data_IF_261248619265
#
_entry.id   IF_261248619265
#
_cell.length_a   1.000
_cell.length_b   1.000
_cell.length_c   1.000
_cell.angle_alpha   90.00
_cell.angle_beta   90.00
_cell.angle_gamma   90.00
#
_symmetry.space_group_name_H-M   'P 1'
#
loop_
_entity.id
_entity.type
_entity.pdbx_description
1 polymer ?
2 non-polymer ?
3 water ?
#
# COMPACT_ATOMS: atom_id res chain seq x y z
N UNK A 1 18.74 -13.98 -5.38
CA UNK A 1 17.80 -13.13 -6.22
C UNK A 1 16.66 -12.44 -5.42
N UNK A 2 15.67 -11.81 -6.13
CA UNK A 2 14.44 -11.27 -5.50
C UNK A 2 13.46 -12.37 -5.07
N UNK A 3 12.72 -12.10 -3.99
CA UNK A 3 11.79 -13.07 -3.45
C UNK A 3 10.47 -13.11 -4.21
N UNK A 4 10.51 -13.69 -5.42
CA UNK A 4 9.36 -13.72 -6.33
C UNK A 4 8.29 -14.64 -5.85
N UNK A 5 8.68 -15.76 -5.29
CA UNK A 5 7.67 -16.69 -4.83
C UNK A 5 6.80 -16.04 -3.80
N UNK A 6 7.47 -15.42 -2.84
CA UNK A 6 6.82 -14.67 -1.77
C UNK A 6 5.94 -13.53 -2.28
N UNK A 7 6.43 -12.68 -3.21
CA UNK A 7 5.62 -11.59 -3.73
C UNK A 7 4.36 -12.13 -4.36
N UNK A 8 4.45 -13.33 -4.90
CA UNK A 8 3.35 -13.89 -5.65
C UNK A 8 2.28 -14.49 -4.73
N UNK A 9 2.69 -15.17 -3.65
CA UNK A 9 1.81 -15.57 -2.55
C UNK A 9 1.00 -14.36 -1.97
N UNK A 10 1.62 -13.19 -1.85
CA UNK A 10 0.93 -12.03 -1.34
C UNK A 10 -0.05 -11.55 -2.40
N UNK A 11 0.36 -11.53 -3.66
CA UNK A 11 -0.56 -11.05 -4.69
C UNK A 11 -1.77 -11.96 -4.83
N UNK A 12 -1.56 -13.25 -4.71
CA UNK A 12 -2.58 -14.23 -4.93
C UNK A 12 -3.64 -14.12 -3.87
N UNK A 13 -3.25 -14.20 -2.59
CA UNK A 13 -4.22 -14.22 -1.49
C UNK A 13 -4.60 -12.86 -0.91
N UNK A 14 -3.83 -11.83 -1.16
CA UNK A 14 -4.08 -10.57 -0.42
C UNK A 14 -4.21 -9.31 -1.25
N UNK A 15 -4.50 -9.41 -2.54
CA UNK A 15 -4.75 -8.20 -3.30
C UNK A 15 -6.05 -8.26 -4.05
N UNK A 16 -6.60 -7.08 -4.33
CA UNK A 16 -7.81 -6.88 -5.07
C UNK A 16 -7.57 -5.60 -5.86
N UNK A 17 -8.41 -5.36 -6.87
CA UNK A 17 -8.35 -4.18 -7.72
C UNK A 17 -9.34 -3.22 -7.10
N UNK A 18 -8.93 -2.02 -6.78
CA UNK A 18 -9.84 -1.06 -6.20
C UNK A 18 -9.92 0.12 -7.16
N UNK A 19 -11.14 0.62 -7.36
CA UNK A 19 -11.46 1.76 -8.22
C UNK A 19 -12.23 2.85 -7.42
N UNK A 20 -11.67 4.05 -7.43
CA UNK A 20 -12.24 5.22 -6.78
C UNK A 20 -12.58 6.22 -7.88
N UNK A 21 -13.03 7.41 -7.51
CA UNK A 21 -13.19 8.46 -8.51
C UNK A 21 -11.85 8.72 -9.25
N UNK A 22 -10.71 8.37 -8.63
CA UNK A 22 -9.38 8.72 -9.16
C UNK A 22 -8.77 7.67 -10.11
N UNK A 23 -9.37 6.48 -10.17
CA UNK A 23 -8.88 5.44 -11.06
C UNK A 23 -8.74 4.12 -10.34
N UNK A 24 -7.93 3.22 -10.92
CA UNK A 24 -7.72 1.91 -10.34
C UNK A 24 -6.40 1.87 -9.57
N UNK A 25 -6.35 1.02 -8.54
CA UNK A 25 -5.18 0.86 -7.68
C UNK A 25 -5.10 -0.56 -7.22
N UNK A 26 -3.89 -1.09 -7.20
CA UNK A 26 -3.63 -2.31 -6.48
C UNK A 26 -4.01 -2.10 -4.98
N UNK A 27 -4.73 -3.04 -4.40
CA UNK A 27 -5.14 -2.88 -3.01
C UNK A 27 -4.70 -4.07 -2.23
N UNK A 28 -3.90 -3.81 -1.20
CA UNK A 28 -3.40 -4.83 -0.30
C UNK A 28 -4.40 -4.99 0.84
N UNK A 29 -5.00 -6.17 0.96
CA UNK A 29 -5.79 -6.50 2.12
C UNK A 29 -4.87 -7.04 3.23
N UNK A 30 -5.09 -6.56 4.45
CA UNK A 30 -4.15 -6.80 5.51
C UNK A 30 -4.68 -7.83 6.53
N UNK A 31 -5.94 -7.72 6.97
CA UNK A 31 -6.37 -8.71 7.93
C UNK A 31 -7.81 -9.13 8.11
N UNK A 32 -8.77 -8.26 8.00
CA UNK A 32 -10.07 -8.94 8.25
C UNK A 32 -10.78 -8.50 7.04
N UNK A 33 -11.44 -7.36 7.15
CA UNK A 33 -11.90 -6.67 5.99
C UNK A 33 -11.18 -5.35 5.92
N UNK A 34 -9.92 -5.34 6.32
CA UNK A 34 -9.16 -4.10 6.41
C UNK A 34 -8.10 -4.15 5.34
N UNK A 35 -8.00 -3.08 4.56
CA UNK A 35 -7.04 -3.02 3.45
C UNK A 35 -6.37 -1.65 3.50
N UNK A 36 -5.38 -1.42 2.63
CA UNK A 36 -4.79 -0.12 2.45
C UNK A 36 -4.85 0.37 1.01
N UNK A 37 -4.81 1.68 0.84
CA UNK A 37 -4.78 2.28 -0.47
C UNK A 37 -4.12 3.66 -0.30
N UNK A 38 -3.39 4.16 -1.34
CA UNK A 38 -2.77 5.47 -1.21
C UNK A 38 -3.82 6.52 -0.94
N UNK A 39 -3.54 7.40 0.01
CA UNK A 39 -4.45 8.51 0.32
C UNK A 39 -4.88 9.27 -0.93
N UNK A 40 -3.99 9.47 -1.89
CA UNK A 40 -4.42 10.26 -3.06
C UNK A 40 -5.45 9.58 -3.99
N UNK A 41 -5.83 8.33 -3.70
CA UNK A 41 -6.95 7.67 -4.36
C UNK A 41 -8.29 8.34 -4.07
N UNK A 42 -8.38 9.16 -3.02
CA UNK A 42 -9.62 9.89 -2.65
C UNK A 42 -10.79 8.98 -2.39
N UNK A 43 -10.70 8.15 -1.35
CA UNK A 43 -11.76 7.18 -1.00
C UNK A 43 -12.97 7.87 -0.39
N UNK A 44 -14.15 7.49 -0.84
CA UNK A 44 -15.40 8.09 -0.39
C UNK A 44 -16.11 7.04 0.44
N UNK A 45 -17.42 6.91 0.23
CA UNK A 45 -18.30 6.13 1.08
C UNK A 45 -18.48 4.77 0.45
N UNK A 46 -18.21 4.71 -0.86
CA UNK A 46 -18.23 3.44 -1.57
C UNK A 46 -17.00 3.30 -2.48
N UNK A 47 -16.65 2.05 -2.78
CA UNK A 47 -15.45 1.75 -3.57
C UNK A 47 -15.72 0.46 -4.37
N UNK A 48 -15.22 0.40 -5.61
CA UNK A 48 -15.32 -0.81 -6.40
C UNK A 48 -14.17 -1.73 -6.06
N UNK A 49 -14.50 -2.98 -5.72
CA UNK A 49 -13.53 -3.96 -5.38
C UNK A 49 -13.76 -5.15 -6.33
N UNK A 50 -12.79 -5.36 -7.25
CA UNK A 50 -12.89 -6.32 -8.37
C UNK A 50 -14.20 -6.06 -9.12
N UNK A 51 -14.44 -4.78 -9.36
CA UNK A 51 -15.64 -4.28 -10.03
C UNK A 51 -16.94 -4.39 -9.26
N UNK A 52 -16.93 -4.85 -8.01
CA UNK A 52 -18.14 -4.92 -7.21
C UNK A 52 -18.28 -3.70 -6.27
N UNK A 53 -19.39 -2.95 -6.36
CA UNK A 53 -19.56 -1.78 -5.49
C UNK A 53 -19.63 -2.22 -4.00
N UNK A 54 -18.82 -1.59 -3.17
CA UNK A 54 -18.63 -2.07 -1.82
C UNK A 54 -18.70 -0.87 -0.90
N UNK A 55 -19.41 -1.04 0.21
CA UNK A 55 -19.50 0.03 1.20
C UNK A 55 -18.13 0.15 1.95
N UNK A 56 -17.58 1.36 2.01
CA UNK A 56 -16.41 1.67 2.84
C UNK A 56 -16.88 2.04 4.26
N UNK A 57 -16.74 1.11 5.18
CA UNK A 57 -17.20 1.26 6.55
C UNK A 57 -16.36 2.23 7.36
N UNK A 58 -15.10 2.41 6.99
CA UNK A 58 -14.20 3.32 7.69
C UNK A 58 -13.01 3.60 6.81
N UNK A 59 -12.54 4.84 6.79
CA UNK A 59 -11.34 5.18 6.06
C UNK A 59 -10.47 6.10 6.93
N UNK A 60 -9.24 5.69 7.28
CA UNK A 60 -8.31 6.58 8.03
C UNK A 60 -7.11 6.98 7.21
N UNK A 61 -7.08 8.26 6.81
CA UNK A 61 -5.91 8.88 6.15
C UNK A 61 -4.74 9.10 7.15
N UNK A 62 -3.73 8.23 7.18
CA UNK A 62 -2.67 8.36 8.22
C UNK A 62 -1.84 9.61 8.06
N UNK A 63 -1.73 10.34 9.17
CA UNK A 63 -0.80 11.45 9.30
C UNK A 63 0.04 11.13 10.55
N UNK A 64 1.24 11.73 10.63
CA UNK A 64 2.13 11.53 11.77
C UNK A 64 1.95 12.65 12.80
N UNK A 65 2.74 12.63 13.89
CA UNK A 65 2.55 13.64 14.93
C UNK A 65 2.92 15.06 14.52
N UNK A 66 3.60 15.27 13.38
CA UNK A 66 3.82 16.64 12.85
C UNK A 66 2.62 17.02 11.98
N UNK A 67 1.60 16.16 11.98
CA UNK A 67 0.42 16.36 11.13
C UNK A 67 0.80 16.40 9.64
N UNK A 68 1.75 15.56 9.24
CA UNK A 68 2.12 15.46 7.83
C UNK A 68 1.55 14.16 7.32
N UNK A 69 1.08 14.22 6.07
CA UNK A 69 0.68 13.09 5.26
C UNK A 69 1.64 11.90 5.27
N UNK A 70 1.11 10.69 5.47
CA UNK A 70 1.86 9.45 5.34
C UNK A 70 1.49 8.71 4.05
N UNK A 71 0.45 9.21 3.36
CA UNK A 71 -0.02 8.66 2.07
C UNK A 71 -0.61 7.23 2.16
N UNK A 72 -0.81 6.74 3.38
CA UNK A 72 -1.57 5.51 3.59
C UNK A 72 -3.00 5.86 4.08
N UNK A 73 -3.98 5.18 3.52
CA UNK A 73 -5.33 5.21 4.05
C UNK A 73 -5.75 3.80 4.37
N UNK A 74 -6.16 3.57 5.60
CA UNK A 74 -6.58 2.24 5.98
C UNK A 74 -8.08 2.25 5.82
N UNK A 75 -8.61 1.24 5.15
CA UNK A 75 -10.03 1.19 4.90
C UNK A 75 -10.56 -0.10 5.50
N UNK A 76 -11.77 0.00 6.04
CA UNK A 76 -12.48 -1.14 6.54
C UNK A 76 -13.62 -1.34 5.55
N UNK A 77 -13.80 -2.56 5.05
CA UNK A 77 -14.75 -2.78 3.94
C UNK A 77 -15.93 -3.69 4.28
N UNK A 78 -17.09 -3.43 3.67
CA UNK A 78 -18.24 -4.34 3.85
C UNK A 78 -18.25 -5.53 2.83
N UNK A 79 -17.50 -6.59 3.14
CA UNK A 79 -17.36 -7.74 2.23
C UNK A 79 -17.61 -8.98 3.03
N UNK A 80 -17.87 -10.05 2.30
CA UNK A 80 -18.06 -11.29 2.98
C UNK A 80 -16.77 -12.03 3.30
N UNK A 81 -15.84 -12.10 2.35
CA UNK A 81 -14.56 -12.78 2.62
C UNK A 81 -13.66 -11.98 3.55
N UNK A 82 -13.06 -12.68 4.52
CA UNK A 82 -11.90 -12.14 5.25
C UNK A 82 -10.61 -12.19 4.38
N UNK A 83 -9.64 -11.35 4.68
CA UNK A 83 -8.34 -11.46 4.08
C UNK A 83 -7.55 -12.34 5.00
N UNK A 84 -6.63 -13.12 4.44
CA UNK A 84 -5.65 -13.84 5.21
C UNK A 84 -4.88 -12.84 6.07
N UNK A 85 -4.69 -13.16 7.34
CA UNK A 85 -3.98 -12.23 8.23
C UNK A 85 -2.47 -12.18 7.91
N UNK A 86 -1.99 -11.06 7.37
CA UNK A 86 -0.56 -10.95 7.03
C UNK A 86 0.17 -9.92 7.89
N UNK A 87 -0.43 -9.50 8.99
CA UNK A 87 0.27 -8.65 9.92
C UNK A 87 1.63 -9.20 10.38
N UNK A 88 1.81 -10.51 10.55
CA UNK A 88 3.15 -10.95 10.97
C UNK A 88 4.24 -10.71 9.89
N UNK A 89 3.84 -10.44 8.65
CA UNK A 89 4.80 -10.13 7.60
C UNK A 89 5.19 -8.70 7.56
N UNK A 90 4.63 -7.88 8.46
CA UNK A 90 4.92 -6.43 8.44
C UNK A 90 6.13 -6.10 9.33
N UNK A 91 7.03 -5.23 8.82
CA UNK A 91 8.13 -4.67 9.60
C UNK A 91 7.62 -3.90 10.84
N UNK A 92 8.25 -4.17 11.97
CA UNK A 92 8.14 -3.42 13.20
C UNK A 92 8.62 -1.98 13.03
N UNK A 93 9.68 -1.77 12.25
CA UNK A 93 10.36 -0.48 12.28
C UNK A 93 10.69 0.01 10.93
N UNK A 94 11.01 1.29 10.81
CA UNK A 94 11.66 1.83 9.62
C UNK A 94 12.95 1.06 9.31
N UNK A 95 13.23 0.77 8.03
CA UNK A 95 14.45 0.08 7.67
C UNK A 95 14.88 0.36 6.23
N UNK A 96 16.08 -0.11 5.85
CA UNK A 96 16.45 -0.15 4.42
C UNK A 96 16.39 -1.60 4.05
N UNK A 97 16.28 -1.92 2.75
CA UNK A 97 16.08 -3.32 2.31
C UNK A 97 16.84 -3.62 1.03
N UNK A 98 17.12 -4.91 0.79
CA UNK A 98 17.72 -5.31 -0.49
C UNK A 98 16.74 -5.95 -1.42
N UNK A 99 16.96 -5.73 -2.71
CA UNK A 99 16.33 -6.59 -3.72
C UNK A 99 14.79 -6.75 -3.54
N UNK A 100 14.09 -5.62 -3.43
CA UNK A 100 12.64 -5.67 -3.36
C UNK A 100 12.01 -5.95 -4.74
N UNK A 101 10.80 -6.52 -4.67
CA UNK A 101 9.86 -6.64 -5.79
C UNK A 101 8.63 -5.73 -5.59
N UNK A 102 8.23 -5.02 -6.63
CA UNK A 102 6.99 -4.26 -6.68
C UNK A 102 5.95 -5.05 -7.48
N UNK A 103 4.77 -5.33 -6.90
CA UNK A 103 3.72 -6.11 -7.60
C UNK A 103 2.45 -5.35 -7.86
N UNK A 104 1.82 -5.58 -9.00
CA UNK A 104 0.66 -4.81 -9.37
C UNK A 104 -0.47 -5.76 -9.75
N UNK A 105 -1.68 -5.40 -9.30
CA UNK A 105 -2.96 -6.12 -9.59
C UNK A 105 -4.03 -5.05 -9.95
N UNK A 106 -4.12 -4.75 -11.24
CA UNK A 106 -5.13 -3.85 -11.80
C UNK A 106 -5.82 -4.60 -12.95
N UNK A 107 -6.85 -4.00 -13.53
CA UNK A 107 -7.49 -4.58 -14.71
C UNK A 107 -6.48 -4.63 -15.85
N UNK A 108 -5.70 -3.57 -16.01
CA UNK A 108 -4.70 -3.47 -17.03
C UNK A 108 -3.59 -4.49 -16.82
N UNK A 109 -3.21 -4.71 -15.56
CA UNK A 109 -2.15 -5.65 -15.22
C UNK A 109 -2.54 -6.52 -14.05
N UNK A 110 -3.25 -7.63 -14.33
CA UNK A 110 -3.80 -8.40 -13.22
C UNK A 110 -2.74 -9.14 -12.40
N UNK A 111 -1.48 -9.06 -12.78
CA UNK A 111 -0.55 -9.94 -12.13
C UNK A 111 0.81 -9.61 -12.69
N UNK A 112 1.55 -8.78 -11.99
CA UNK A 112 2.75 -8.27 -12.60
C UNK A 112 3.84 -7.90 -11.60
N UNK A 113 5.07 -8.32 -11.88
CA UNK A 113 6.18 -8.21 -10.93
C UNK A 113 7.36 -7.47 -11.53
N UNK A 114 7.89 -6.52 -10.76
CA UNK A 114 9.01 -5.68 -11.14
C UNK A 114 10.01 -5.67 -9.99
N UNK A 115 11.24 -6.23 -10.18
CA UNK A 115 12.40 -6.02 -9.26
C UNK A 115 12.84 -4.57 -9.31
N UNK A 116 12.90 -3.90 -8.18
CA UNK A 116 13.21 -2.48 -8.17
C UNK A 116 14.58 -2.26 -7.48
N UNK A 117 15.17 -3.38 -7.06
CA UNK A 117 16.45 -3.41 -6.43
C UNK A 117 16.37 -3.00 -5.00
N UNK A 118 17.17 -2.01 -4.66
CA UNK A 118 17.35 -1.70 -3.28
C UNK A 118 16.47 -0.61 -2.81
N UNK A 119 16.01 -0.81 -1.58
CA UNK A 119 15.05 0.12 -1.02
C UNK A 119 15.62 0.90 0.16
N UNK A 120 15.67 2.22 -0.04
CA UNK A 120 16.16 3.09 1.01
C UNK A 120 15.05 3.88 1.72
N UNK A 121 15.15 3.85 3.04
CA UNK A 121 14.35 4.65 3.97
C UNK A 121 14.70 6.10 3.70
N UNK A 122 13.80 6.78 3.00
CA UNK A 122 14.10 8.07 2.38
C UNK A 122 13.62 9.31 3.14
N UNK A 123 12.44 9.21 3.76
CA UNK A 123 11.97 10.21 4.71
C UNK A 123 11.07 11.18 4.04
N UNK A 124 11.47 12.44 4.01
CA UNK A 124 10.64 13.49 3.41
C UNK A 124 10.49 13.40 1.89
N UNK A 125 9.30 13.76 1.41
CA UNK A 125 8.99 13.80 -0.02
C UNK A 125 7.93 14.87 -0.35
N UNK A 126 8.22 15.71 -1.33
CA UNK A 126 7.18 16.59 -1.82
C UNK A 126 6.36 15.85 -2.86
N UNK A 127 5.31 15.17 -2.40
CA UNK A 127 4.54 14.31 -3.29
C UNK A 127 3.43 15.10 -3.99
N UNK A 128 3.73 15.52 -5.23
CA UNK A 128 2.83 16.28 -6.07
C UNK A 128 2.39 17.51 -5.30
N UNK A 129 3.34 18.24 -4.68
CA UNK A 129 3.04 19.37 -3.78
C UNK A 129 2.41 19.07 -2.41
N UNK A 130 2.15 17.80 -2.07
CA UNK A 130 1.82 17.48 -0.69
C UNK A 130 3.08 17.02 0.06
N UNK A 131 3.49 17.77 1.10
CA UNK A 131 4.62 17.28 1.90
C UNK A 131 4.24 15.92 2.46
N UNK A 132 5.13 14.95 2.41
CA UNK A 132 4.82 13.59 2.88
C UNK A 132 6.04 13.00 3.63
N UNK A 133 5.79 12.16 4.63
CA UNK A 133 6.83 11.65 5.48
C UNK A 133 6.93 10.16 5.33
N UNK A 134 8.11 9.62 5.64
CA UNK A 134 8.24 8.20 5.89
C UNK A 134 8.17 7.35 4.59
N UNK A 135 8.72 7.92 3.54
CA UNK A 135 8.80 7.33 2.23
C UNK A 135 10.00 6.40 2.01
N UNK A 136 9.74 5.24 1.40
CA UNK A 136 10.77 4.34 0.84
C UNK A 136 11.04 4.70 -0.64
N UNK A 137 12.30 4.58 -1.05
CA UNK A 137 12.72 4.95 -2.40
C UNK A 137 13.56 3.83 -3.04
N UNK A 138 13.31 3.63 -4.33
CA UNK A 138 14.02 2.67 -5.17
C UNK A 138 14.33 3.33 -6.50
N UNK A 139 15.46 2.94 -7.09
CA UNK A 139 15.94 3.54 -8.35
C UNK A 139 15.39 2.74 -9.50
N UNK A 140 14.14 2.99 -9.82
CA UNK A 140 13.47 2.31 -10.89
C UNK A 140 12.37 3.25 -11.43
N UNK A 141 12.32 3.45 -12.75
CA UNK A 141 11.34 4.37 -13.33
C UNK A 141 9.90 3.83 -13.24
N UNK A 142 9.25 4.01 -12.10
CA UNK A 142 7.88 3.51 -11.93
C UNK A 142 6.91 4.44 -12.66
N UNK A 143 5.71 3.95 -12.98
CA UNK A 143 4.79 4.72 -13.86
C UNK A 143 3.42 4.86 -13.22
N UNK A 144 2.58 5.71 -13.81
CA UNK A 144 1.15 5.71 -13.47
C UNK A 144 0.61 4.29 -13.72
N UNK A 145 -0.35 3.87 -12.89
CA UNK A 145 -0.96 2.54 -13.02
C UNK A 145 -0.36 1.59 -12.00
N UNK A 146 0.73 1.99 -11.36
CA UNK A 146 1.40 1.17 -10.35
C UNK A 146 1.13 1.57 -8.89
N UNK A 147 0.46 2.72 -8.69
CA UNK A 147 0.16 3.17 -7.34
C UNK A 147 -0.64 2.12 -6.60
N UNK A 148 -0.26 1.87 -5.35
CA UNK A 148 -0.87 0.85 -4.55
C UNK A 148 -0.15 -0.47 -4.69
N UNK A 149 0.73 -0.55 -5.68
CA UNK A 149 1.55 -1.74 -5.86
C UNK A 149 2.27 -2.11 -4.56
N UNK A 150 2.42 -3.41 -4.34
CA UNK A 150 2.92 -3.91 -3.08
C UNK A 150 4.42 -4.15 -3.17
N UNK A 151 5.18 -3.53 -2.28
CA UNK A 151 6.63 -3.70 -2.25
C UNK A 151 6.94 -4.74 -1.18
N UNK A 152 7.61 -5.83 -1.57
CA UNK A 152 8.05 -6.89 -0.67
C UNK A 152 9.55 -7.19 -0.79
N UNK A 153 10.10 -7.80 0.27
CA UNK A 153 11.30 -8.64 0.19
C UNK A 153 10.83 -10.03 0.66
N UNK A 154 11.66 -11.06 0.58
CA UNK A 154 11.25 -12.33 1.20
C UNK A 154 10.87 -12.15 2.69
N UNK A 155 9.66 -12.64 2.97
CA UNK A 155 9.07 -12.61 4.30
C UNK A 155 8.62 -11.25 4.82
N UNK A 156 8.76 -10.17 4.05
CA UNK A 156 8.32 -8.88 4.53
C UNK A 156 7.54 -8.04 3.54
N UNK A 157 6.41 -7.52 3.99
CA UNK A 157 5.63 -6.57 3.21
C UNK A 157 5.90 -5.18 3.74
N UNK A 158 6.57 -4.35 2.96
CA UNK A 158 7.22 -3.20 3.53
C UNK A 158 6.55 -1.90 3.13
N UNK A 159 5.74 -1.89 2.07
CA UNK A 159 5.09 -0.64 1.64
C UNK A 159 4.20 -0.81 0.42
N UNK A 160 3.57 0.30 -0.01
CA UNK A 160 2.70 0.27 -1.15
C UNK A 160 3.12 1.44 -2.03
N UNK A 161 3.12 1.25 -3.35
CA UNK A 161 3.69 2.26 -4.22
C UNK A 161 2.82 3.50 -4.30
N UNK A 162 3.42 4.69 -4.27
CA UNK A 162 2.58 5.91 -4.21
C UNK A 162 3.07 7.02 -5.14
N UNK A 163 4.31 6.92 -5.63
CA UNK A 163 4.86 8.04 -6.42
C UNK A 163 6.15 7.67 -7.12
N UNK A 164 6.52 8.55 -8.04
CA UNK A 164 7.77 8.43 -8.76
C UNK A 164 7.98 9.71 -9.57
N UNK A 165 9.21 9.87 -10.07
CA UNK A 165 9.60 11.02 -10.91
C UNK A 165 10.16 10.69 -12.34
N UNK A 166 10.03 9.44 -12.80
CA UNK A 166 10.64 9.05 -14.07
C UNK A 166 11.93 8.28 -13.86
N UNK A 167 12.63 8.49 -12.75
CA UNK A 167 13.84 7.71 -12.43
C UNK A 167 13.75 6.96 -11.09
N UNK A 168 13.08 7.53 -10.08
CA UNK A 168 12.80 6.77 -8.84
C UNK A 168 11.35 6.52 -8.57
N UNK A 169 11.10 5.46 -7.84
CA UNK A 169 9.80 5.26 -7.26
C UNK A 169 9.80 5.40 -5.73
N UNK A 170 8.61 5.68 -5.20
CA UNK A 170 8.37 5.94 -3.80
C UNK A 170 7.17 5.14 -3.27
N UNK A 171 7.36 4.51 -2.12
CA UNK A 171 6.32 3.78 -1.47
C UNK A 171 6.11 4.37 -0.09
N UNK A 172 4.91 4.24 0.42
CA UNK A 172 4.66 4.74 1.74
C UNK A 172 4.88 3.50 2.53
N UNK A 173 5.53 3.63 3.69
CA UNK A 173 5.87 2.49 4.53
C UNK A 173 4.65 1.87 5.17
N UNK A 174 4.76 0.57 5.36
CA UNK A 174 3.88 -0.09 6.26
C UNK A 174 4.65 -0.58 7.49
N UNK A 175 4.07 -0.32 8.68
CA UNK A 175 4.60 -0.78 9.96
C UNK A 175 3.56 -1.59 10.66
N UNK A 176 4.01 -2.59 11.39
CA UNK A 176 3.13 -3.48 12.15
C UNK A 176 2.15 -2.69 13.04
N UNK A 177 2.61 -1.64 13.68
CA UNK A 177 1.75 -1.04 14.66
C UNK A 177 0.62 -0.26 14.02
N UNK A 178 0.60 -0.13 12.69
CA UNK A 178 -0.53 0.55 12.07
C UNK A 178 -1.84 -0.22 12.26
N UNK A 179 -1.74 -1.49 12.62
CA UNK A 179 -2.83 -2.43 12.47
C UNK A 179 -3.11 -3.24 13.71
N UNK A 180 -2.76 -2.71 14.88
CA UNK A 180 -2.91 -3.50 16.10
C UNK A 180 -4.22 -3.08 16.79
N UNK A 181 -5.05 -4.10 17.07
CA UNK A 181 -6.24 -4.05 17.97
C UNK A 181 -5.96 -3.16 19.20
N UNK A 182 -6.73 -2.09 19.34
CA UNK A 182 -6.25 -0.95 20.14
C UNK A 182 -7.23 -0.35 21.21
N UNK A 183 -7.05 0.95 21.47
CA UNK A 183 -7.95 1.78 22.31
C UNK A 183 -8.95 2.72 21.54
N UNK A 184 -9.85 3.34 22.32
CA UNK A 184 -11.07 3.97 21.81
C UNK A 184 -11.06 5.50 21.93
N UNK A 185 -10.71 6.21 20.86
CA UNK A 185 -11.15 7.61 20.74
C UNK A 185 -11.66 8.02 19.34
N UNK A 186 -12.40 9.14 19.32
CA UNK A 186 -13.08 9.71 18.15
C UNK A 186 -12.05 10.04 17.05
N UNK A 187 -12.07 9.29 15.94
CA UNK A 187 -11.10 9.54 14.85
C UNK A 187 -11.56 10.44 13.66
N UNK A 188 -12.85 10.80 13.60
CA UNK A 188 -13.38 11.72 12.55
C UNK A 188 -14.12 12.90 13.20
X LIG B 1 6.53 13.71 -7.54
X LIG B 1 5.92 14.72 -7.23
X LIG B 1 7.93 13.60 -7.09
X LIG B 1 8.63 14.84 -6.79
X LIG B 1 10.12 14.95 -7.20
X LIG B 1 10.50 15.71 -8.34
X LIG B 1 11.88 15.78 -8.68
X LIG B 1 12.88 15.13 -7.90
X LIG B 1 12.52 14.38 -6.77
X LIG B 1 11.15 14.30 -6.44
X LIG B 1 3.67 11.71 -8.26
X LIG B 1 5.93 12.78 -8.29
X LIG B 1 4.16 10.59 -8.17
X LIG B 1 5.37 15.75 -12.29
X LIG B 1 4.17 13.73 -13.20
X LIG B 1 6.51 13.53 -12.25
X LIG B 1 4.53 12.85 -8.75
X LIG B 1 4.56 12.75 -10.26
X LIG B 1 5.15 14.24 -12.14
X LIG B 1 4.57 14.07 -10.82
X LIG B 1 2.42 11.94 -7.92
X LIG B 1 1.60 10.84 -7.44
X LIG B 1 1.31 9.83 -8.55
X LIG B 1 0.92 10.27 -9.63
X LIG B 1 0.35 11.52 -6.85
X LIG B 1 -0.66 10.44 -6.47
X LIG B 1 -0.35 9.45 -5.48
X LIG B 1 -1.93 10.38 -7.12
X LIG B 1 -1.26 8.43 -5.15
X LIG B 1 -2.86 9.38 -6.77
X LIG B 1 -2.51 8.42 -5.81
X LIG B 1 -2.42 8.86 -10.99
X LIG B 1 -3.20 9.81 -10.22
X LIG B 1 -4.70 9.55 -10.21
X LIG B 1 1.51 8.50 -8.38
X LIG B 1 1.24 7.52 -9.45
X LIG B 1 2.53 6.76 -9.80
X LIG B 1 3.66 7.72 -10.21
X LIG B 1 0.08 6.61 -9.03
X LIG B 1 4.97 7.10 -10.61
X LIG B 1 5.48 6.09 -10.10
X LIG B 1 5.46 7.79 -11.56
X LIG B 1 4.60 8.75 -12.25
X LIG B 1 3.31 8.59 -11.44
X LIG B 1 -1.28 7.34 -9.08
X LIG B 1 -1.75 7.61 -10.52
X LIG B 1 -1.50 6.71 -11.34
#
# INVERSE_FOLDING_TARGET
>A
GPGFDFAQAIMKKNTVVARTEKGEFTMLGVHDRVAVIPTHASVGETIYINDVETKVLDACALRDLTDTNLEITIVKLDRNQKFRDIRHFLPRYEDDYNDAVLSVHTSKFPNMYIPVGQVTNYGFLNLGGTPTHRILMYNFPTRAGQCGGVVTTTGKVIGIHVGGNGAQGFAAMLLHSYFTDTQKHHHHHH
>B hetero
1 G85 C17 O19 O15 C13 C4 C2 C1 C10 C8 C6 C31 N21 O35 C12 C45 C43 C23 C25 C29 O27 N33 C37 C39 O47 C41 C51 C53 C55 C7 C11 C9 O86 C3 C5 N49 C57 C59 C61 C63 C65 O66 N69 C71 C73 C82 C84 O88
#
